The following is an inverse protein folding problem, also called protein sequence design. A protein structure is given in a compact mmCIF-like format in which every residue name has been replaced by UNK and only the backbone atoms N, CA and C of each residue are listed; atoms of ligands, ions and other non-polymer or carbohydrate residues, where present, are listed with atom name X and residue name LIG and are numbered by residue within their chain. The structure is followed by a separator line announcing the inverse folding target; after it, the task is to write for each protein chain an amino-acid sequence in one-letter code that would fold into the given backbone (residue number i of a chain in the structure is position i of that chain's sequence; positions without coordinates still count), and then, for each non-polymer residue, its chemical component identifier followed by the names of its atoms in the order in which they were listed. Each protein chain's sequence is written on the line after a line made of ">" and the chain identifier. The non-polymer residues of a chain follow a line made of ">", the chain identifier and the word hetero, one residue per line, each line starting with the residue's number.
data_IF_534850052000
#
_entry.id   IF_534850052000
#
_cell.length_a   1.000
_cell.length_b   1.000
_cell.length_c   1.000
_cell.angle_alpha   90.00
_cell.angle_beta   90.00
_cell.angle_gamma   90.00
#
_symmetry.space_group_name_H-M   'P 1'
#
loop_
_entity.id
_entity.type
_entity.pdbx_description
1 polymer ?
#
# COMPACT_ATOMS: atom_id res chain seq x y z
N UNK A 1 10.14 -9.29 31.37
CA UNK A 1 8.71 -9.30 30.89
C UNK A 1 8.37 -10.59 29.86
N UNK A 2 7.08 -11.49 30.42
CA UNK A 2 6.77 -12.43 29.16
C UNK A 2 6.32 -11.56 27.92
N UNK A 3 6.99 -12.37 26.93
CA UNK A 3 6.99 -11.77 25.55
C UNK A 3 5.56 -11.85 25.31
N UNK A 4 4.61 -11.26 25.24
CA UNK A 4 2.88 -11.77 24.39
C UNK A 4 2.82 -12.11 23.49
N UNK A 5 3.57 -11.74 22.49
CA UNK A 5 4.01 -12.23 21.02
C UNK A 5 3.70 -13.91 20.91
N UNK A 6 4.18 -15.21 21.60
CA UNK A 6 4.28 -16.11 22.15
C UNK A 6 5.36 -16.74 20.69
N UNK A 7 6.62 -15.73 20.71
CA UNK A 7 7.17 -16.35 19.50
C UNK A 7 6.69 -15.70 18.19
N UNK A 8 5.59 -15.24 18.14
CA UNK A 8 5.65 -14.93 16.46
C UNK A 8 5.45 -13.18 16.91
N UNK A 9 6.83 -12.84 16.45
CA UNK A 9 7.01 -11.61 16.21
C UNK A 9 6.01 -10.54 14.90
N UNK A 10 5.66 -9.58 15.23
CA UNK A 10 5.29 -8.66 14.26
C UNK A 10 4.73 -7.37 14.76
N UNK A 11 4.76 -6.79 13.19
CA UNK A 11 4.36 -5.12 13.71
C UNK A 11 2.68 -5.24 14.63
N UNK A 12 1.69 -5.92 13.82
CA UNK A 12 0.52 -5.90 14.67
C UNK A 12 0.76 -6.50 15.86
N UNK A 13 1.63 -7.46 16.96
CA UNK A 13 1.78 -7.74 18.14
C UNK A 13 2.48 -6.46 18.97
N UNK A 14 2.97 -5.52 18.32
CA UNK A 14 3.72 -4.82 18.78
C UNK A 14 2.53 -3.95 19.10
N UNK A 15 1.81 -3.54 18.24
CA UNK A 15 0.43 -2.28 18.39
C UNK A 15 0.06 -3.26 19.47
N UNK A 16 -0.65 -4.13 19.59
CA UNK A 16 -1.26 -4.81 20.75
C UNK A 16 -0.45 -4.40 22.01
N UNK A 17 0.97 -3.73 21.75
CA UNK A 17 1.66 -3.92 23.23
C UNK A 17 2.81 -4.68 23.99
N UNK A 18 2.79 -5.51 22.52
CA UNK A 18 4.18 -6.33 22.87
C UNK A 18 5.66 -5.47 22.79
N UNK A 19 6.26 -5.65 23.21
CA UNK A 19 7.89 -4.48 23.57
C UNK A 19 9.10 -5.27 23.28
N UNK A 20 8.97 -6.31 22.68
CA UNK A 20 10.33 -7.16 23.03
C UNK A 20 10.59 -6.74 21.68
N UNK A 21 11.86 -7.08 21.48
CA UNK A 21 12.94 -6.40 20.45
C UNK A 21 12.71 -6.67 19.09
N UNK A 22 12.06 -7.88 18.48
CA UNK A 22 11.41 -8.84 17.53
C UNK A 22 10.08 -8.12 17.25
N UNK A 23 9.61 -7.48 18.07
CA UNK A 23 8.43 -6.97 17.24
C UNK A 23 8.57 -5.42 17.34
N UNK A 24 9.57 -4.80 17.63
CA UNK A 24 9.72 -3.88 18.08
C UNK A 24 10.44 -3.15 15.99
N UNK A 25 11.21 -4.38 15.84
CA UNK A 25 12.29 -4.39 14.37
C UNK A 25 10.99 -4.53 13.39
N UNK A 26 10.09 -5.45 13.90
CA UNK A 26 9.16 -5.59 12.25
C UNK A 26 8.23 -4.65 12.29
N UNK A 27 8.18 -3.86 13.50
CA UNK A 27 7.08 -2.50 13.29
C UNK A 27 7.97 -1.51 12.74
N UNK A 28 9.54 -1.51 12.49
CA UNK A 28 10.37 -0.23 11.91
C UNK A 28 9.99 -0.77 10.61
N UNK A 29 10.31 -1.99 10.33
CA UNK A 29 10.64 -2.57 8.90
C UNK A 29 8.72 -2.06 8.08
N UNK A 30 7.51 -2.26 8.89
CA UNK A 30 6.60 -2.13 8.57
C UNK A 30 6.36 -0.55 8.24
N UNK A 31 6.34 0.21 8.86
CA UNK A 31 6.58 1.77 8.43
C UNK A 31 7.89 1.92 7.63
N UNK A 32 8.84 1.36 7.43
CA UNK A 32 9.30 1.65 6.36
C UNK A 32 9.20 1.43 4.65
N UNK A 33 8.48 -0.11 4.48
CA UNK A 33 7.77 -0.12 3.27
C UNK A 33 6.18 0.48 3.30
N UNK A 34 5.17 1.09 4.05
CA UNK A 34 4.73 2.04 4.21
C UNK A 34 4.94 3.31 3.91
N UNK A 35 6.08 4.13 3.98
CA UNK A 35 6.48 4.70 3.66
C UNK A 35 7.32 4.62 1.85
N UNK A 36 7.90 3.76 1.76
CA UNK A 36 8.20 3.20 0.23
C UNK A 36 6.81 3.36 -0.76
N UNK A 37 5.43 2.31 0.00
CA UNK A 37 4.32 2.32 -0.77
C UNK A 37 3.56 3.62 -1.07
N UNK A 38 3.72 4.89 -0.16
CA UNK A 38 3.46 6.20 -0.22
C UNK A 38 4.55 6.80 -1.08
N UNK A 39 5.58 6.93 -1.32
CA UNK A 39 6.42 7.20 -1.96
C UNK A 39 6.21 6.90 -3.68
N UNK A 40 6.04 6.10 -3.45
CA UNK A 40 5.52 5.23 -5.15
C UNK A 40 4.41 5.52 -5.62
N UNK A 41 2.95 5.87 -4.58
CA UNK A 41 2.00 6.95 -5.24
C UNK A 41 2.66 8.34 -5.19
N UNK A 42 3.24 8.76 -6.12
CA UNK A 42 3.69 10.01 -6.75
C UNK A 42 3.05 10.68 -6.81
N UNK A 43 3.01 11.71 -6.62
CA UNK A 43 2.01 13.24 -7.18
C UNK A 43 1.60 12.83 -8.66
N UNK A 44 1.81 11.87 -10.01
CA UNK A 44 1.72 11.63 -11.32
C UNK A 44 0.73 10.00 -11.05
N UNK A 45 0.42 9.74 -9.94
CA UNK A 45 -0.32 8.69 -10.24
C UNK A 45 -1.57 9.18 -9.83
N UNK A 46 -2.64 8.94 -11.52
CA UNK A 46 -3.84 9.49 -11.21
C UNK A 46 -4.51 9.03 -10.29
N UNK A 47 -5.11 9.84 -9.26
CA UNK A 47 -6.19 9.37 -8.59
C UNK A 47 -7.29 9.36 -9.25
N UNK A 48 -7.95 8.34 -9.37
CA UNK A 48 -9.19 7.67 -10.72
C UNK A 48 -10.31 8.33 -9.48
N UNK A 49 -10.76 9.24 -9.19
CA UNK A 49 -12.28 9.33 -8.93
C UNK A 49 -12.97 9.37 -9.80
N UNK A 50 -13.48 8.53 -9.63
CA UNK A 50 -14.58 7.44 -10.52
C UNK A 50 -14.57 8.00 -11.99
N UNK A 51 -13.72 7.21 -12.76
CA UNK A 51 -13.80 7.41 -14.31
C UNK A 51 -15.32 8.03 -15.66
N UNK A 52 -15.49 8.65 -15.67
CA UNK A 52 -16.49 9.40 -15.88
C UNK A 52 -16.75 8.38 -17.50
N UNK A 53 -15.34 7.47 -17.77
CA UNK A 53 -15.74 6.54 -18.94
C UNK A 53 -14.87 5.28 -18.33
N UNK A 54 -15.66 3.92 -18.53
CA UNK A 54 -14.77 2.73 -18.48
C UNK A 54 -13.75 2.64 -19.43
N UNK A 55 -12.65 1.50 -18.78
CA UNK A 55 -11.17 2.12 -20.03
C UNK A 55 -11.91 1.17 -21.09
N UNK A 56 -12.61 0.57 -21.39
CA UNK A 56 -13.49 -0.06 -22.70
C UNK A 56 -13.76 0.55 -23.06
N UNK A 57 -14.47 2.00 -23.11
CA UNK A 57 -14.96 2.83 -23.86
C UNK A 57 -13.66 4.01 -24.44
N UNK A 58 -12.52 4.12 -23.52
CA UNK A 58 -11.92 5.05 -23.92
C UNK A 58 -10.80 3.98 -25.17
N UNK A 59 -10.97 2.94 -25.03
CA UNK A 59 -10.18 2.35 -26.52
C UNK A 59 -10.67 2.36 -27.85
N UNK A 60 -12.33 2.44 -27.52
CA UNK A 60 -12.97 2.45 -28.50
C UNK A 60 -12.65 4.09 -29.08
N UNK A 61 -12.37 4.82 -28.33
CA UNK A 61 -12.80 6.28 -28.58
C UNK A 61 -11.66 6.34 -29.38
N UNK A 62 -10.15 6.06 -28.90
CA UNK A 62 -9.00 5.70 -29.97
C UNK A 62 -8.75 5.28 -30.79
N UNK A 63 -9.44 3.81 -31.46
CA UNK A 63 -9.57 3.01 -32.66
C UNK A 63 -10.96 4.10 -33.97
N UNK A 64 -11.34 5.46 -33.16
CA UNK A 64 -12.19 5.76 -34.17
C UNK A 64 -11.21 7.56 -34.67
N UNK A 65 -10.33 7.29 -33.91
CA UNK A 65 -8.77 8.45 -33.69
C UNK A 65 -7.85 8.33 -35.40
N UNK A 66 -8.07 6.75 -35.60
CA UNK A 66 -7.16 6.05 -36.53
C UNK A 66 -8.11 6.02 -37.90
N UNK A 67 -9.67 6.58 -38.26
CA UNK A 67 -10.40 6.15 -39.25
C UNK A 67 -10.47 7.88 -39.49
N UNK A 68 -9.60 9.10 -39.58
CA UNK A 68 -9.90 9.99 -40.25
C UNK A 68 -8.56 10.62 -40.50
#
# INVERSE_FOLDING_TARGET
>A
MKDSCEGKPSAYNYSNGCRCVDCRDAWRIHGEEERVKKRKKSRDTPIAYDDALTRSQVLKARDMEDLI
#
